data_IF_455650859063
#
_entry.id   IF_455650859063
#
_cell.length_a   1.000
_cell.length_b   1.000
_cell.length_c   1.000
_cell.angle_alpha   90.00
_cell.angle_beta   90.00
_cell.angle_gamma   90.00
#
_symmetry.space_group_name_H-M   'P 1'
#
loop_
_entity.id
_entity.type
_entity.pdbx_description
1 polymer ?
#
# COMPACT_ATOMS: atom_id res chain seq x y z
N UNK A 1 -16.63 16.07 -51.55
CA UNK A 1 -16.03 14.95 -51.47
C UNK A 1 -14.30 15.54 -51.60
N UNK A 2 -13.44 14.80 -50.47
CA UNK A 2 -12.13 14.33 -50.39
C UNK A 2 -12.40 14.04 -48.84
N UNK A 3 -11.69 12.76 -48.38
CA UNK A 3 -11.07 11.98 -48.02
C UNK A 3 -10.62 12.83 -46.48
N UNK A 4 -10.93 12.66 -44.92
CA UNK A 4 -9.84 13.24 -44.32
C UNK A 4 -9.58 11.86 -43.89
N UNK A 5 -8.24 10.80 -43.53
CA UNK A 5 -7.63 10.27 -43.01
C UNK A 5 -7.58 9.81 -41.86
N UNK A 6 -8.27 9.04 -41.09
CA UNK A 6 -7.99 8.02 -39.68
C UNK A 6 -6.79 7.94 -39.86
N UNK A 7 -5.84 8.32 -38.63
CA UNK A 7 -4.50 7.85 -38.44
C UNK A 7 -4.71 7.60 -36.64
N UNK A 8 -5.23 5.98 -36.92
CA UNK A 8 -5.21 5.18 -35.96
C UNK A 8 -3.60 5.33 -35.20
N UNK A 9 -3.16 5.76 -34.16
CA UNK A 9 -1.55 5.83 -33.25
C UNK A 9 -2.18 4.20 -32.52
N UNK A 10 -1.91 2.93 -32.70
CA UNK A 10 -1.90 2.26 -32.39
C UNK A 10 -0.22 2.36 -31.39
N UNK A 11 -0.71 2.71 -29.73
CA UNK A 11 0.30 2.36 -29.13
C UNK A 11 -0.07 1.35 -28.38
N UNK A 12 0.49 0.10 -28.60
CA UNK A 12 1.17 -0.97 -27.62
C UNK A 12 2.06 -0.72 -26.77
N UNK A 13 1.78 -0.13 -25.51
CA UNK A 13 3.02 0.22 -24.45
C UNK A 13 3.75 -1.29 -24.24
N UNK A 14 4.10 -1.89 -24.41
CA UNK A 14 4.99 -3.11 -23.98
C UNK A 14 5.79 -2.68 -22.71
N UNK A 15 5.26 -2.63 -21.12
CA UNK A 15 6.05 -3.02 -20.33
C UNK A 15 7.29 -3.87 -20.21
N UNK A 16 7.89 -3.32 -20.76
CA UNK A 16 9.46 -4.20 -20.48
C UNK A 16 10.29 -3.78 -19.19
N UNK A 17 9.55 -4.47 -18.29
CA UNK A 17 10.62 -4.29 -17.09
C UNK A 17 12.06 -4.99 -17.05
N UNK A 18 13.10 -4.42 -17.15
CA UNK A 18 14.43 -5.14 -17.39
C UNK A 18 14.90 -5.19 -15.53
N UNK A 19 14.19 -6.06 -15.09
CA UNK A 19 14.83 -6.12 -13.17
C UNK A 19 14.26 -7.50 -12.87
N UNK A 20 15.14 -8.23 -13.32
CA UNK A 20 15.49 -10.20 -12.53
C UNK A 20 16.87 -10.39 -12.46
N UNK A 21 17.40 -10.52 -13.57
CA UNK A 21 18.53 -11.51 -13.58
C UNK A 21 19.49 -10.57 -13.37
N UNK A 22 20.28 -9.40 -12.73
CA UNK A 22 21.33 -9.16 -12.42
C UNK A 22 21.21 -9.34 -10.36
N UNK A 23 19.84 -8.64 -10.40
CA UNK A 23 19.62 -8.84 -8.80
C UNK A 23 19.18 -10.14 -8.13
N UNK A 24 18.62 -11.61 -8.88
CA UNK A 24 19.11 -13.10 -8.68
C UNK A 24 20.31 -13.11 -8.68
N UNK A 25 21.28 -12.88 -9.66
CA UNK A 25 22.81 -13.52 -9.73
C UNK A 25 23.52 -12.61 -8.70
N UNK A 26 23.14 -11.55 -8.21
CA UNK A 26 23.51 -11.18 -6.52
C UNK A 26 23.20 -11.67 -5.24
N UNK A 27 21.85 -12.14 -5.59
CA UNK A 27 21.31 -12.66 -4.58
C UNK A 27 21.57 -14.29 -4.10
N UNK A 28 22.16 -14.80 -5.54
CA UNK A 28 22.40 -16.25 -5.20
C UNK A 28 24.18 -16.23 -4.75
N UNK A 29 24.65 -14.92 -5.35
CA UNK A 29 25.97 -14.92 -4.91
C UNK A 29 26.57 -14.63 -3.27
N UNK A 30 25.56 -13.56 -2.83
CA UNK A 30 25.37 -13.72 -1.47
C UNK A 30 24.91 -14.86 -0.71
N UNK A 31 23.95 -15.34 -1.29
CA UNK A 31 23.64 -16.92 -0.70
C UNK A 31 24.24 -17.92 -0.61
N UNK A 32 25.51 -18.09 -1.56
CA UNK A 32 26.39 -18.96 -1.60
C UNK A 32 27.97 -18.30 -0.67
N UNK A 33 28.11 -17.00 -0.83
CA UNK A 33 29.32 -16.42 0.27
C UNK A 33 28.68 -16.53 1.96
N UNK A 34 27.49 -16.51 2.37
CA UNK A 34 26.97 -17.26 3.26
C UNK A 34 27.13 -18.07 3.55
N UNK A 35 26.81 -19.16 2.70
CA UNK A 35 26.57 -21.01 3.21
C UNK A 35 28.51 -21.43 3.27
N UNK A 36 29.11 -21.08 2.40
CA UNK A 36 30.86 -20.90 2.75
C UNK A 36 31.20 -20.42 3.71
N UNK A 37 31.14 -19.00 4.67
CA UNK A 37 30.98 -18.44 5.63
C UNK A 37 30.47 -19.50 6.89
N UNK A 38 29.30 -19.95 6.75
CA UNK A 38 29.12 -20.79 7.78
C UNK A 38 29.60 -21.95 7.61
N UNK A 39 30.10 -22.90 6.59
CA UNK A 39 30.90 -24.04 6.82
C UNK A 39 32.32 -24.08 7.88
N UNK A 40 32.91 -22.79 6.73
CA UNK A 40 34.58 -22.54 7.64
C UNK A 40 34.47 -22.04 9.03
N UNK A 41 33.28 -21.31 9.39
CA UNK A 41 33.15 -21.75 10.92
C UNK A 41 32.47 -22.61 11.67
N UNK A 42 31.77 -23.81 11.32
CA UNK A 42 31.44 -25.11 11.69
C UNK A 42 32.74 -25.91 12.01
N UNK A 43 33.64 -25.83 11.07
CA UNK A 43 34.93 -27.05 11.18
C UNK A 43 35.92 -26.29 11.79
N UNK A 44 36.15 -24.62 11.89
CA UNK A 44 36.99 -24.01 13.17
C UNK A 44 36.27 -24.63 14.71
N UNK A 45 35.06 -24.71 15.07
CA UNK A 45 34.70 -24.60 16.27
C UNK A 45 34.83 -26.04 17.05
N UNK A 46 35.31 -27.08 15.40
CA UNK A 46 35.08 -28.43 15.69
C UNK A 46 36.99 -28.65 15.78
N UNK A 47 37.72 -27.93 15.60
CA UNK A 47 39.12 -27.83 15.45
C UNK A 47 39.60 -28.66 17.24
N UNK A 48 39.12 -28.48 18.13
CA UNK A 48 39.40 -28.77 19.20
C UNK A 48 39.27 -30.73 19.72
N UNK A 49 37.83 -30.59 18.99
CA UNK A 49 37.76 -31.87 19.28
C UNK A 49 38.32 -33.21 18.51
N UNK A 50 38.95 -32.61 17.07
CA UNK A 50 39.79 -33.05 16.46
C UNK A 50 40.99 -33.24 16.71
N UNK A 51 41.91 -32.22 17.79
CA UNK A 51 42.78 -32.30 18.00
C UNK A 51 42.76 -33.01 19.26
N UNK A 52 41.86 -33.24 19.95
CA UNK A 52 41.69 -34.25 21.42
C UNK A 52 41.95 -35.47 20.76
N UNK A 53 40.95 -35.99 20.05
CA UNK A 53 40.90 -37.35 19.11
C UNK A 53 41.95 -37.62 18.65
N UNK A 54 42.68 -37.07 17.38
CA UNK A 54 43.95 -37.02 16.87
C UNK A 54 45.12 -37.51 18.74
N UNK A 55 45.54 -36.75 19.53
CA UNK A 55 46.25 -36.97 20.53
C UNK A 55 45.87 -38.10 20.81
N UNK A 56 44.59 -38.58 20.94
CA UNK A 56 44.12 -39.75 21.86
C UNK A 56 44.65 -40.75 20.80
N UNK A 57 44.56 -40.91 19.55
CA UNK A 57 44.68 -42.00 18.63
C UNK A 57 46.57 -42.18 18.82
N UNK A 58 47.54 -41.13 18.61
CA UNK A 58 48.50 -41.15 18.79
C UNK A 58 49.34 -42.38 19.83
N UNK A 59 48.20 -41.13 21.08
CA UNK A 59 48.62 -42.14 22.47
C UNK A 59 48.39 -43.71 22.40
N UNK A 60 47.55 -43.83 21.74
CA UNK A 60 46.76 -45.65 22.04
C UNK A 60 47.20 -46.63 20.92
N UNK A 61 47.88 -46.05 19.55
CA UNK A 61 49.01 -46.58 18.73
C UNK A 61 49.83 -46.86 19.55
N UNK A 62 50.59 -45.74 20.40
CA UNK A 62 52.15 -45.49 21.23
C UNK A 62 51.87 -47.12 21.84
N UNK A 63 50.56 -46.96 23.14
CA UNK A 63 50.35 -48.37 23.91
C UNK A 63 50.32 -49.74 23.42
N UNK A 64 49.08 -49.56 22.47
CA UNK A 64 49.33 -51.02 21.32
C UNK A 64 50.50 -51.38 21.12
N UNK A 65 51.44 -50.80 20.52
CA UNK A 65 52.51 -51.35 20.17
C UNK A 65 53.42 -51.48 20.70
N UNK A 66 53.70 -51.15 22.28
CA UNK A 66 54.38 -51.42 23.28
C UNK A 66 54.06 -52.84 24.00
N UNK A 67 52.85 -53.23 24.29
CA UNK A 67 51.91 -54.41 24.66
C UNK A 67 52.18 -55.24 23.86
N UNK A 68 53.24 -55.42 22.39
CA UNK A 68 53.17 -56.24 22.03
C UNK A 68 51.76 -56.55 20.81
N UNK A 69 50.91 -56.00 20.81
CA UNK A 69 50.03 -56.23 19.47
C UNK A 69 50.40 -55.94 17.94
N UNK A 70 50.15 -56.89 16.92
CA UNK A 70 50.84 -56.47 15.70
C UNK A 70 50.40 -55.27 15.12
N UNK A 71 51.02 -54.89 14.34
CA UNK A 71 50.69 -53.44 13.52
C UNK A 71 49.54 -53.26 12.72
N UNK A 72 48.80 -54.19 12.24
CA UNK A 72 47.69 -54.99 11.71
C UNK A 72 46.56 -54.47 12.43
N UNK A 73 46.93 -55.22 13.67
CA UNK A 73 45.18 -54.88 14.37
C UNK A 73 45.27 -53.78 14.74
N UNK A 74 46.37 -52.96 15.34
CA UNK A 74 46.20 -51.26 15.80
C UNK A 74 45.93 -50.48 14.67
N UNK A 75 46.33 -50.78 13.34
CA UNK A 75 45.79 -50.16 11.86
C UNK A 75 44.02 -50.30 12.07
N UNK A 76 43.72 -51.71 12.15
CA UNK A 76 42.19 -51.97 11.93
C UNK A 76 41.42 -51.58 13.26
N UNK A 77 42.29 -51.13 14.44
CA UNK A 77 41.19 -50.64 15.68
C UNK A 77 41.42 -49.05 15.18
N UNK A 78 42.38 -48.37 15.08
CA UNK A 78 42.49 -47.04 14.28
C UNK A 78 41.23 -46.91 12.86
N UNK A 79 41.22 -47.72 12.06
CA UNK A 79 40.67 -47.82 11.41
C UNK A 79 38.78 -47.14 11.71
N UNK A 80 38.37 -48.23 12.47
CA UNK A 80 37.17 -48.41 13.14
C UNK A 80 37.06 -46.75 14.22
N UNK A 81 37.99 -46.39 14.56
CA UNK A 81 38.13 -45.43 15.55
C UNK A 81 37.54 -44.24 14.53
N UNK A 82 38.09 -44.29 13.22
CA UNK A 82 37.99 -42.96 12.45
C UNK A 82 36.86 -42.62 11.61
N UNK A 83 36.11 -44.04 11.50
CA UNK A 83 35.19 -44.31 11.05
C UNK A 83 33.73 -43.97 11.66
N UNK A 84 34.35 -44.49 13.43
CA UNK A 84 33.05 -43.96 14.27
C UNK A 84 33.12 -42.58 14.03
N UNK A 85 34.37 -41.85 14.31
CA UNK A 85 34.26 -40.38 14.45
C UNK A 85 33.60 -39.63 13.11
N UNK A 86 34.04 -40.01 11.95
CA UNK A 86 33.34 -39.47 10.76
C UNK A 86 32.20 -39.98 11.02
N UNK A 87 31.10 -40.75 11.38
CA UNK A 87 29.82 -40.80 11.60
C UNK A 87 29.37 -40.12 12.78
N UNK A 88 29.94 -40.10 13.32
CA UNK A 88 29.18 -38.76 14.78
C UNK A 88 28.97 -38.08 14.26
N UNK A 89 30.54 -37.51 13.52
CA UNK A 89 30.28 -35.78 13.09
C UNK A 89 29.66 -35.67 12.15
N UNK A 90 29.61 -36.64 11.41
CA UNK A 90 28.01 -36.51 10.12
C UNK A 90 27.06 -36.57 10.49
N UNK A 91 26.48 -36.93 11.72
CA UNK A 91 25.43 -37.20 12.26
C UNK A 91 24.80 -35.61 13.01
N UNK A 92 25.79 -35.19 13.58
CA UNK A 92 25.89 -33.65 14.57
C UNK A 92 25.59 -32.52 13.51
N UNK A 93 26.02 -32.74 12.37
CA UNK A 93 26.42 -31.98 11.08
C UNK A 93 24.99 -32.12 10.32
N UNK A 94 24.19 -33.20 10.24
CA UNK A 94 22.67 -33.07 9.49
C UNK A 94 21.84 -32.95 10.79
N UNK A 95 22.00 -33.29 11.57
CA UNK A 95 20.84 -32.83 12.54
C UNK A 95 21.07 -31.32 12.72
N UNK A 96 22.53 -30.48 13.15
CA UNK A 96 22.17 -28.78 12.93
C UNK A 96 21.86 -28.30 11.81
N UNK A 97 22.06 -29.20 10.91
CA UNK A 97 21.48 -28.53 9.50
C UNK A 97 20.34 -28.28 9.22
N UNK A 98 19.73 -29.84 9.94
CA UNK A 98 17.98 -29.86 9.60
C UNK A 98 17.46 -28.78 10.61
N UNK A 99 17.83 -28.77 11.93
CA UNK A 99 16.78 -27.31 12.44
C UNK A 99 17.32 -26.14 12.21
N UNK A 100 18.05 -26.06 11.88
CA UNK A 100 18.64 -24.46 11.27
C UNK A 100 17.78 -24.29 9.86
N UNK A 101 17.55 -24.72 9.41
CA UNK A 101 16.92 -25.36 7.88
C UNK A 101 15.05 -24.77 8.47
N UNK A 102 14.86 -25.83 9.07
CA UNK A 102 13.85 -25.82 9.63
C UNK A 102 13.20 -24.56 10.61
N UNK A 103 13.98 -23.58 11.49
CA UNK A 103 13.71 -22.11 11.86
C UNK A 103 13.88 -21.47 10.79
N UNK A 104 14.91 -21.15 9.88
CA UNK A 104 14.81 -20.46 8.35
C UNK A 104 13.53 -20.43 7.86
N UNK A 105 13.09 -21.32 7.35
CA UNK A 105 11.70 -22.00 6.69
C UNK A 105 10.72 -21.24 7.71
N UNK A 106 9.95 -21.29 9.14
CA UNK A 106 9.55 -20.86 9.93
C UNK A 106 9.48 -19.41 9.86
N UNK A 107 11.07 -18.87 9.63
CA UNK A 107 11.21 -17.08 9.94
C UNK A 107 10.48 -16.52 8.33
N UNK A 108 10.68 -17.90 7.46
CA UNK A 108 9.84 -17.10 5.87
C UNK A 108 8.55 -17.19 5.49
N UNK A 109 8.17 -18.01 6.48
CA UNK A 109 6.52 -18.00 5.82
C UNK A 109 5.98 -17.38 7.58
N UNK A 110 6.58 -16.52 8.33
CA UNK A 110 5.62 -15.65 8.95
C UNK A 110 5.16 -14.36 8.38
N UNK A 111 4.17 -14.07 7.95
CA UNK A 111 3.77 -12.18 7.61
C UNK A 111 4.64 -11.26 8.71
N UNK A 112 4.21 -11.68 10.04
CA UNK A 112 5.07 -11.13 11.17
C UNK A 112 6.18 -11.41 12.10
N UNK A 113 7.61 -11.54 11.78
CA UNK A 113 8.69 -12.03 11.74
C UNK A 113 8.67 -11.80 13.70
N UNK A 114 8.54 -11.15 13.84
CA UNK A 114 8.40 -10.59 15.46
C UNK A 114 7.26 -12.01 16.70
N UNK A 115 7.19 -12.53 15.75
CA UNK A 115 6.63 -13.72 16.62
C UNK A 115 7.36 -14.89 16.23
N UNK A 116 8.37 -15.31 15.80
CA UNK A 116 9.47 -16.08 15.98
C UNK A 116 9.45 -16.29 17.26
N UNK A 117 10.15 -15.85 17.53
CA UNK A 117 9.90 -16.18 19.39
C UNK A 117 9.26 -16.72 20.20
N UNK A 118 7.70 -17.11 19.59
CA UNK A 118 7.10 -17.68 20.50
C UNK A 118 7.03 -19.28 19.76
N UNK A 119 7.45 -19.11 18.40
CA UNK A 119 7.11 -19.99 17.61
C UNK A 119 8.78 -21.30 17.81
N UNK A 120 9.69 -20.57 18.39
CA UNK A 120 11.04 -21.61 18.86
C UNK A 120 10.83 -22.66 20.09
N UNK A 121 11.13 -24.08 19.55
CA UNK A 121 11.00 -25.07 20.40
C UNK A 121 11.73 -24.94 21.41
N UNK A 122 10.96 -25.44 22.93
CA UNK A 122 11.63 -25.57 24.40
C UNK A 122 12.77 -25.98 24.46
N UNK A 123 12.84 -27.24 23.41
CA UNK A 123 13.76 -28.36 23.81
C UNK A 123 15.09 -27.89 23.05
N UNK A 124 15.89 -27.26 23.93
CA UNK A 124 17.26 -26.21 23.60
C UNK A 124 18.34 -26.90 24.64
N UNK A 125 19.62 -26.89 24.15
CA UNK A 125 20.58 -27.08 25.27
C UNK A 125 20.80 -25.78 25.98
N UNK A 126 21.11 -26.11 27.07
CA UNK A 126 21.44 -25.19 28.04
C UNK A 126 22.30 -23.87 27.56
N UNK A 127 22.69 -23.39 26.53
CA UNK A 127 22.97 -22.37 26.15
C UNK A 127 22.06 -21.88 25.21
N UNK A 128 21.40 -22.70 24.17
CA UNK A 128 20.27 -22.10 23.51
C UNK A 128 19.40 -21.65 24.20
N UNK A 129 19.06 -22.09 25.80
CA UNK A 129 17.92 -21.55 26.36
C UNK A 129 17.92 -20.00 26.61
N UNK A 130 19.19 -19.80 27.05
CA UNK A 130 19.69 -18.32 27.51
C UNK A 130 19.28 -17.72 26.12
N UNK A 131 19.84 -17.89 24.92
CA UNK A 131 19.51 -17.21 23.60
C UNK A 131 18.80 -16.82 23.30
N UNK A 132 17.40 -18.26 23.70
CA UNK A 132 15.91 -18.16 23.54
C UNK A 132 15.17 -17.18 24.56
N UNK A 133 15.92 -17.06 25.32
CA UNK A 133 15.15 -16.11 26.83
C UNK A 133 15.78 -15.09 26.07
N UNK A 134 16.68 -14.51 25.77
CA UNK A 134 17.18 -13.32 25.10
C UNK A 134 16.68 -12.42 24.02
N UNK A 135 16.26 -13.81 23.58
CA UNK A 135 15.46 -13.17 22.02
C UNK A 135 14.03 -13.33 22.38
N UNK A 136 13.29 -13.64 23.38
CA UNK A 136 12.33 -13.66 23.72
C UNK A 136 11.65 -12.43 24.51
N UNK A 137 12.68 -12.16 25.17
CA UNK A 137 12.46 -10.51 26.16
C UNK A 137 12.89 -8.85 24.96
N UNK A 138 13.68 -9.67 24.22
CA UNK A 138 13.81 -8.48 23.16
C UNK A 138 12.71 -8.55 22.20
N UNK A 139 11.84 -9.80 21.80
CA UNK A 139 11.07 -9.53 20.93
C UNK A 139 9.79 -8.92 21.70
N UNK A 140 9.20 -9.36 22.98
CA UNK A 140 8.23 -8.92 24.12
C UNK A 140 8.37 -7.38 24.00
N UNK A 141 9.82 -7.06 24.42
CA UNK A 141 9.66 -5.30 24.53
C UNK A 141 9.13 -4.80 23.05
N UNK A 142 9.88 -5.25 21.66
CA UNK A 142 9.67 -4.66 20.48
C UNK A 142 7.80 -4.87 20.14
N UNK A 143 7.15 -5.78 20.66
CA UNK A 143 5.74 -5.93 20.69
C UNK A 143 5.30 -4.76 21.16
N UNK A 144 5.29 -4.76 22.86
CA UNK A 144 4.94 -3.49 24.03
C UNK A 144 5.24 -2.22 23.30
N UNK A 145 6.80 -2.05 22.33
CA UNK A 145 7.07 -1.09 21.62
C UNK A 145 5.86 -0.19 20.26
N UNK A 146 5.44 -1.71 19.68
CA UNK A 146 4.45 -1.33 18.55
C UNK A 146 3.37 -1.38 19.10
N UNK A 147 2.88 -2.14 20.29
CA UNK A 147 1.57 -1.81 20.80
C UNK A 147 1.10 -0.50 21.28
N UNK A 148 2.16 0.37 22.37
CA UNK A 148 1.78 1.84 22.52
C UNK A 148 1.74 2.85 21.30
N UNK A 149 2.87 1.85 19.91
CA UNK A 149 2.84 3.26 19.05
C UNK A 149 1.49 3.17 18.40
N UNK A 150 0.92 2.10 18.10
CA UNK A 150 -0.22 1.84 17.39
C UNK A 150 -1.63 2.50 18.41
N UNK A 151 -1.27 2.25 19.62
CA UNK A 151 -2.23 3.16 20.89
C UNK A 151 -2.29 4.12 20.22
N UNK A 152 -1.07 5.13 20.97
CA UNK A 152 -0.84 6.41 20.73
C UNK A 152 -1.51 6.91 19.20
N UNK A 153 -1.37 6.27 18.36
CA UNK A 153 -1.66 6.87 16.72
C UNK A 153 -3.49 6.78 17.04
N UNK A 154 -3.94 5.54 17.54
CA UNK A 154 -5.20 5.10 17.17
C UNK A 154 -6.18 6.81 18.23
N UNK A 155 -5.35 6.88 19.40
CA UNK A 155 -5.66 8.04 20.40
C UNK A 155 -5.85 9.82 19.69
N UNK A 156 -4.70 9.30 19.00
CA UNK A 156 -4.29 10.69 18.07
C UNK A 156 -5.39 10.81 17.28
N UNK A 157 -5.84 9.75 16.30
CA UNK A 157 -7.16 9.81 15.33
C UNK A 157 -8.52 10.23 15.97
N UNK A 158 -8.90 9.36 17.06
CA UNK A 158 -10.11 9.46 17.83
C UNK A 158 -9.75 11.06 18.21
N UNK A 159 -9.12 11.85 18.91
CA UNK A 159 -8.96 13.22 19.06
C UNK A 159 -9.00 13.97 17.35
N UNK A 160 -8.51 13.65 16.74
CA UNK A 160 -9.06 14.62 15.41
C UNK A 160 -10.00 14.42 15.34
N UNK A 161 -10.91 13.03 15.05
CA UNK A 161 -12.22 12.82 14.71
C UNK A 161 -13.40 14.07 15.53
N UNK A 162 -13.06 13.44 16.72
CA UNK A 162 -13.94 14.35 18.03
C UNK A 162 -13.61 16.21 17.36
N UNK A 163 -12.57 16.09 17.41
CA UNK A 163 -12.12 18.15 17.16
C UNK A 163 -12.63 18.37 15.96
N UNK A 164 -12.78 17.87 14.97
CA UNK A 164 -13.20 18.22 13.82
C UNK A 164 -15.07 18.43 13.91
N UNK A 165 -15.61 17.10 14.74
CA UNK A 165 -16.79 17.34 14.91
C UNK A 165 -16.95 18.73 15.21
N UNK A 166 -16.45 18.84 16.06
CA UNK A 166 -16.71 20.07 17.03
C UNK A 166 -16.57 21.15 16.41
N UNK A 167 -15.50 21.12 15.34
CA UNK A 167 -15.39 22.57 14.41
C UNK A 167 -16.55 22.56 13.66
N UNK A 168 -17.30 21.61 13.23
CA UNK A 168 -18.00 21.42 11.98
C UNK A 168 -19.43 22.07 13.21
N UNK A 169 -19.89 21.95 13.85
CA UNK A 169 -20.98 22.43 14.18
C UNK A 169 -21.44 24.06 14.43
N UNK A 170 -19.67 24.72 14.96
CA UNK A 170 -19.78 26.11 14.61
C UNK A 170 -20.18 26.73 13.14
N UNK A 171 -19.29 26.26 12.04
CA UNK A 171 -19.48 25.90 10.89
C UNK A 171 -20.11 26.08 10.37
N UNK A 172 -21.40 25.23 10.71
CA UNK A 172 -22.92 24.79 10.10
C UNK A 172 -23.77 25.97 10.27
N UNK A 173 -23.31 26.50 11.68
CA UNK A 173 -24.58 27.62 12.39
C UNK A 173 -23.91 28.60 11.97
N UNK A 174 -22.75 29.01 11.32
CA UNK A 174 -22.76 30.13 11.06
C UNK A 174 -23.25 29.81 9.12
N UNK A 175 -23.08 28.95 8.52
CA UNK A 175 -23.62 28.77 7.15
C UNK A 175 -25.03 29.07 7.19
N UNK A 176 -26.12 28.45 8.32
CA UNK A 176 -27.02 28.85 8.47
C UNK A 176 -27.93 30.67 8.64
N UNK A 177 -26.75 31.22 9.65
CA UNK A 177 -26.70 32.94 9.81
C UNK A 177 -26.45 33.15 8.59
N UNK A 178 -25.90 33.48 7.67
CA UNK A 178 -25.53 33.57 5.98
C UNK A 178 -26.42 33.27 5.30
N UNK A 179 -26.87 32.16 5.50
CA UNK A 179 -28.39 32.07 4.72
C UNK A 179 -29.56 32.68 5.39
N UNK A 180 -29.76 33.00 6.18
CA UNK A 180 -31.12 33.81 6.72
C UNK A 180 -30.48 35.35 6.96
N UNK A 181 -30.16 35.70 6.85
CA UNK A 181 -29.16 37.04 6.49
C UNK A 181 -29.01 37.16 4.70
N UNK A 182 -29.30 37.34 3.90
CA UNK A 182 -28.88 37.43 2.63
C UNK A 182 -27.98 39.07 2.35
N UNK A 183 -27.13 39.00 2.18
CA UNK A 183 -26.27 40.22 1.60
C UNK A 183 -25.43 40.15 0.95
N UNK A 184 -24.84 40.92 0.17
CA UNK A 184 -22.99 40.82 -0.49
C UNK A 184 -21.93 39.91 0.13
N UNK A 185 -21.87 41.20 2.14
CA UNK A 185 -21.57 40.67 2.96
C UNK A 185 -21.50 39.54 3.06
N UNK A 186 -23.21 38.43 3.29
CA UNK A 186 -23.24 37.50 3.98
C UNK A 186 -22.66 36.57 2.82
N UNK A 187 -22.17 36.71 1.66
CA UNK A 187 -21.67 35.92 0.18
C UNK A 187 -20.42 35.64 0.56
N UNK A 188 -19.30 36.81 0.73
CA UNK A 188 -18.47 36.72 0.75
C UNK A 188 -17.61 35.97 1.99
N UNK A 189 -18.48 36.38 3.41
CA UNK A 189 -18.30 35.36 4.35
C UNK A 189 -18.71 33.93 4.37
N UNK A 190 -19.42 33.85 3.52
CA UNK A 190 -20.06 32.29 3.18
C UNK A 190 -19.05 31.77 2.33
N UNK A 191 -18.25 32.37 1.05
CA UNK A 191 -17.07 31.49 0.61
C UNK A 191 -15.78 31.07 1.59
N UNK A 192 -15.28 31.80 2.48
CA UNK A 192 -14.50 31.61 3.46
C UNK A 192 -15.08 30.52 4.42
N UNK A 193 -16.03 30.27 5.27
CA UNK A 193 -16.90 29.27 5.69
C UNK A 193 -16.53 27.98 4.62
N UNK A 194 -16.94 28.04 3.35
CA UNK A 194 -16.68 26.81 3.07
C UNK A 194 -15.23 26.58 2.75
N UNK A 195 -14.36 27.75 2.56
CA UNK A 195 -12.83 26.94 2.59
C UNK A 195 -12.47 26.77 3.78
N UNK A 196 -12.86 26.97 5.38
CA UNK A 196 -12.59 26.77 6.39
C UNK A 196 -13.40 25.06 6.58
N UNK A 197 -14.77 24.84 6.27
CA UNK A 197 -15.05 23.88 6.01
C UNK A 197 -14.27 22.71 5.44
N UNK A 198 -13.87 22.83 3.36
CA UNK A 198 -13.10 22.14 2.77
C UNK A 198 -11.73 21.58 3.67
N UNK A 199 -11.11 22.67 4.86
CA UNK A 199 -9.98 22.73 5.44
C UNK A 199 -9.81 21.37 6.68
N UNK A 200 -11.10 21.59 7.13
CA UNK A 200 -11.44 20.33 8.25
C UNK A 200 -11.60 19.42 7.61
N UNK A 201 -12.46 19.11 6.37
CA UNK A 201 -12.54 18.05 5.67
C UNK A 201 -11.54 17.57 5.55
N UNK A 202 -10.56 17.71 4.69
CA UNK A 202 -9.26 17.30 4.33
C UNK A 202 -8.85 16.96 5.72
N UNK A 203 -8.51 17.49 6.45
CA UNK A 203 -8.10 17.05 8.18
C UNK A 203 -8.71 15.77 8.35
N UNK A 204 -9.67 15.69 8.03
CA UNK A 204 -10.44 14.30 8.14
C UNK A 204 -9.99 13.13 7.86
N UNK A 205 -10.19 13.28 6.77
CA UNK A 205 -10.06 12.51 5.46
C UNK A 205 -8.40 12.00 5.54
N UNK A 206 -7.19 12.79 5.89
CA UNK A 206 -5.92 12.61 6.34
C UNK A 206 -5.96 11.81 7.37
N UNK A 207 -6.32 12.48 8.49
CA UNK A 207 -6.22 11.71 9.60
C UNK A 207 -7.20 9.76 9.43
N UNK A 208 -8.13 10.07 8.76
CA UNK A 208 -8.55 8.60 8.45
C UNK A 208 -8.08 7.67 7.14
N UNK A 209 -6.94 8.31 6.71
CA UNK A 209 -6.45 7.45 5.25
C UNK A 209 -5.42 7.43 5.90
N UNK A 210 -4.74 7.45 7.11
CA UNK A 210 -3.24 6.70 7.53
C UNK A 210 -3.53 5.40 7.92
N UNK A 211 -4.97 4.92 8.39
CA UNK A 211 -5.23 3.12 8.82
C UNK A 211 -6.55 2.70 8.08
N UNK A 212 -6.08 1.67 8.09
CA UNK A 212 -6.73 0.84 7.14
C UNK A 212 -8.09 0.12 7.34
N UNK A 213 -9.07 -0.38 6.58
CA UNK A 213 -9.59 -1.93 7.04
C UNK A 213 -11.31 -1.44 7.60
N UNK A 214 -11.41 -0.14 8.41
CA UNK A 214 -12.94 -0.08 9.48
C UNK A 214 -13.93 1.24 9.19
N UNK A 215 -13.09 1.96 8.34
CA UNK A 215 -14.08 3.23 8.41
C UNK A 215 -14.70 3.55 7.01
N UNK A 216 -15.02 2.83 5.63
CA UNK A 216 -15.38 2.45 4.62
C UNK A 216 -16.73 1.62 4.32
N UNK A 217 -17.44 2.29 3.93
CA UNK A 217 -18.92 1.40 3.77
C UNK A 217 -19.03 1.26 2.33
N UNK A 218 -18.71 -0.11 1.66
CA UNK A 218 -18.29 -0.08 0.43
C UNK A 218 -20.31 -0.61 -0.01
N UNK A 219 -21.07 0.04 -0.65
CA UNK A 219 -22.24 -0.29 -1.70
C UNK A 219 -22.73 0.45 -2.93
N UNK A 220 -23.40 -0.14 -3.65
CA UNK A 220 -23.51 0.32 -5.01
C UNK A 220 -24.26 1.74 -4.67
N UNK A 221 -23.36 2.32 -5.78
CA UNK A 221 -23.89 3.88 -5.88
C UNK A 221 -24.38 4.43 -7.08
N UNK A 222 -24.85 5.30 -7.47
CA UNK A 222 -25.10 5.85 -8.44
C UNK A 222 -23.97 7.13 -9.09
N UNK A 223 -23.06 7.16 -10.06
CA UNK A 223 -22.26 7.84 -10.31
C UNK A 223 -22.45 9.28 -10.30
N UNK A 224 -23.35 9.49 -10.87
CA UNK A 224 -24.32 11.02 -11.17
C UNK A 224 -24.80 11.85 -10.16
N UNK A 225 -25.49 10.81 -9.10
CA UNK A 225 -26.09 11.41 -7.91
C UNK A 225 -25.29 12.12 -6.54
N UNK A 226 -23.77 11.17 -6.88
CA UNK A 226 -22.71 11.52 -6.13
C UNK A 226 -21.83 12.94 -6.68
N UNK A 227 -21.85 12.88 -8.34
CA UNK A 227 -21.35 14.25 -8.92
C UNK A 227 -22.20 15.66 -8.61
N UNK A 228 -23.89 15.54 -8.62
CA UNK A 228 -24.51 16.31 -8.44
C UNK A 228 -24.31 16.42 -6.72
N UNK A 229 -24.20 15.96 -5.68
CA UNK A 229 -24.00 16.25 -4.16
C UNK A 229 -22.37 16.85 -4.27
N UNK A 230 -21.67 16.60 -4.82
CA UNK A 230 -20.47 17.40 -5.06
C UNK A 230 -20.21 18.54 -5.86
N UNK A 231 -20.79 19.20 -7.06
CA UNK A 231 -21.42 20.12 -7.30
C UNK A 231 -22.45 21.15 -6.54
N UNK A 232 -23.17 20.42 -5.68
CA UNK A 232 -23.68 20.96 -4.83
C UNK A 232 -23.38 21.62 -3.22
N UNK A 233 -22.27 20.74 -2.80
CA UNK A 233 -21.09 21.28 -2.03
C UNK A 233 -20.39 22.37 -1.92
N UNK A 234 -20.46 22.71 -3.68
CA UNK A 234 -19.11 23.77 -3.84
C UNK A 234 -20.36 24.80 -4.46
N UNK A 235 -21.66 24.60 -4.77
CA UNK A 235 -22.34 26.04 -5.51
C UNK A 235 -22.33 27.21 -4.91
N UNK A 236 -21.98 27.98 -3.58
CA UNK A 236 -21.96 29.23 -3.79
C UNK A 236 -20.14 29.62 -4.18
N UNK A 237 -19.23 28.64 -4.52
CA UNK A 237 -18.04 28.99 -4.60
C UNK A 237 -17.64 28.52 -6.16
N UNK A 238 -18.55 28.11 -6.97
CA UNK A 238 -18.93 27.65 -8.30
C UNK A 238 -19.27 29.02 -8.87
N UNK A 239 -20.67 29.19 -8.35
CA UNK A 239 -21.51 30.92 -8.42
C UNK A 239 -20.62 31.60 -8.60
N UNK A 240 -19.58 31.69 -7.45
CA UNK A 240 -18.91 32.99 -7.20
C UNK A 240 -18.06 33.25 -9.05
N UNK A 241 -16.82 32.48 -8.98
CA UNK A 241 -16.16 31.97 -9.56
C UNK A 241 -16.75 31.91 -10.84
N UNK A 242 -18.31 32.00 -11.56
CA UNK A 242 -18.54 32.01 -12.90
C UNK A 242 -18.72 30.61 -13.55
N UNK A 243 -18.35 29.37 -12.83
CA UNK A 243 -17.77 28.24 -13.21
C UNK A 243 -19.12 27.46 -14.29
N UNK A 244 -18.82 27.12 -15.47
CA UNK A 244 -19.48 26.18 -16.25
C UNK A 244 -19.57 25.10 -16.19
N UNK A 245 -20.28 24.25 -16.20
CA UNK A 245 -20.53 22.56 -15.70
C UNK A 245 -21.45 22.15 -17.07
N UNK A 246 -20.62 21.11 -17.45
CA UNK A 246 -21.34 20.43 -18.03
C UNK A 246 -21.31 18.74 -17.31
N UNK A 247 -22.52 18.23 -17.72
CA UNK A 247 -22.59 16.57 -17.50
C UNK A 247 -23.36 15.66 -18.23
N UNK A 248 -22.68 14.58 -18.69
CA UNK A 248 -23.43 14.00 -19.67
C UNK A 248 -23.80 12.59 -18.96
N UNK A 249 -25.10 12.89 -18.26
CA UNK A 249 -25.63 11.82 -17.92
C UNK A 249 -25.43 10.35 -17.92
N UNK A 250 -25.87 9.61 -17.12
CA UNK A 250 -25.38 8.23 -17.41
C UNK A 250 -25.89 7.30 -15.88
N UNK A 251 -26.64 6.34 -16.49
CA UNK A 251 -27.55 5.70 -15.51
C UNK A 251 -26.26 4.39 -15.06
N UNK A 252 -24.92 4.85 -14.96
CA UNK A 252 -23.91 3.95 -14.26
C UNK A 252 -24.27 4.21 -12.76
N UNK A 253 -23.83 3.01 -12.25
CA UNK A 253 -23.60 2.29 -10.64
C UNK A 253 -22.27 1.70 -10.37
N UNK A 254 -21.47 1.98 -9.19
CA UNK A 254 -20.26 1.23 -9.10
C UNK A 254 -20.57 1.24 -8.14
N UNK A 255 -19.24 -0.05 -7.31
CA UNK A 255 -19.60 -0.57 -5.76
C UNK A 255 -18.00 0.97 -5.28
N UNK A 256 -18.78 1.23 -4.49
CA UNK A 256 -17.90 1.92 -3.67
C UNK A 256 -18.32 2.92 -2.27
N UNK A 257 -17.15 3.69 -1.34
CA UNK A 257 -18.00 4.62 -0.49
C UNK A 257 -18.13 6.06 -1.36
N UNK A 258 -19.42 6.30 -1.40
CA UNK A 258 -20.17 7.39 -1.68
C UNK A 258 -19.38 8.66 -1.02
N UNK A 259 -19.48 8.70 0.22
CA UNK A 259 -18.74 9.55 0.80
C UNK A 259 -17.05 9.92 0.99
N UNK A 260 -16.24 8.56 0.50
CA UNK A 260 -14.84 9.15 0.01
C UNK A 260 -14.93 9.67 -1.48
N UNK A 261 -15.51 9.10 -2.41
CA UNK A 261 -15.87 9.53 -3.75
C UNK A 261 -16.30 10.88 -3.63
N UNK A 262 -17.59 11.68 -3.42
CA UNK A 262 -17.73 12.79 -2.92
C UNK A 262 -16.65 13.26 -2.28
N UNK A 263 -15.50 13.42 -1.63
CA UNK A 263 -14.67 14.13 -1.20
C UNK A 263 -13.44 14.32 -2.28
N UNK A 264 -12.98 13.05 -3.04
CA UNK A 264 -12.68 12.67 -4.36
C UNK A 264 -12.95 14.08 -5.37
N UNK A 265 -14.72 14.02 -5.56
CA UNK A 265 -14.59 15.08 -6.70
C UNK A 265 -14.72 16.26 -6.06
N UNK A 266 -15.09 16.83 -5.01
CA UNK A 266 -14.77 18.08 -3.94
C UNK A 266 -13.29 18.98 -4.55
N UNK A 267 -12.46 17.17 -4.21
CA UNK A 267 -10.92 18.00 -4.56
C UNK A 267 -10.66 18.40 -5.98
N UNK A 268 -11.15 17.29 -6.94
CA UNK A 268 -11.28 17.94 -7.93
C UNK A 268 -11.65 19.23 -8.71
N UNK A 269 -13.21 19.39 -8.45
CA UNK A 269 -13.53 20.86 -8.79
C UNK A 269 -13.02 21.55 -8.17
N UNK A 270 -12.77 21.80 -6.66
CA UNK A 270 -11.41 22.47 -6.42
C UNK A 270 -10.73 22.96 -7.26
N UNK A 271 -9.74 22.10 -7.21
CA UNK A 271 -8.38 22.40 -8.02
C UNK A 271 -9.26 22.68 -9.68
N UNK A 272 -10.17 22.45 -10.37
CA UNK A 272 -10.34 23.30 -11.76
C UNK A 272 -10.86 24.80 -11.44
N UNK A 273 -11.11 25.05 -10.52
CA UNK A 273 -11.41 26.46 -10.29
C UNK A 273 -10.61 27.17 -10.02
N UNK A 274 -9.54 26.43 -8.93
CA UNK A 274 -8.37 27.24 -8.65
C UNK A 274 -7.34 27.51 -9.82
N UNK A 275 -6.94 26.15 -10.56
CA UNK A 275 -6.44 26.30 -11.57
C UNK A 275 -6.70 26.84 -12.82
N UNK A 276 -7.95 27.36 -13.07
CA UNK A 276 -8.60 28.04 -14.00
C UNK A 276 -7.85 28.90 -14.99
N UNK A 277 -7.79 29.10 -16.07
CA UNK A 277 -7.41 30.06 -17.09
C UNK A 277 -8.47 31.47 -16.45
N UNK A 278 -9.18 31.95 -17.97
CA UNK A 278 -10.56 32.63 -17.37
C UNK A 278 -11.63 32.23 -16.90
N UNK A 279 -12.17 31.59 -17.52
CA UNK A 279 -13.64 31.18 -16.66
C UNK A 279 -13.65 29.69 -16.72
N UNK A 280 -13.70 29.20 -15.21
CA UNK A 280 -13.72 27.56 -15.10
C UNK A 280 -14.85 27.07 -15.81
N UNK A 281 -13.93 25.95 -16.35
CA UNK A 281 -15.23 24.91 -17.04
C UNK A 281 -14.75 23.42 -16.47
N UNK A 282 -15.81 22.50 -16.15
CA UNK A 282 -15.76 21.27 -15.29
C UNK A 282 -16.75 20.61 -16.49
N UNK A 283 -16.41 19.77 -17.12
CA UNK A 283 -17.23 18.30 -18.03
C UNK A 283 -16.91 17.30 -17.04
N UNK A 284 -18.10 16.54 -16.76
CA UNK A 284 -17.77 14.63 -15.74
C UNK A 284 -18.82 14.27 -17.01
N UNK A 285 -18.15 12.97 -17.46
CA UNK A 285 -18.44 11.93 -18.71
C UNK A 285 -18.29 10.99 -18.00
N UNK A 286 -18.81 9.25 -18.40
CA UNK A 286 -18.44 8.62 -17.91
C UNK A 286 -18.57 7.58 -18.83
N UNK A 287 -17.83 6.55 -19.20
CA UNK A 287 -17.63 4.97 -20.06
C UNK A 287 -17.91 4.04 -19.48
N UNK A 288 -18.51 3.17 -20.17
CA UNK A 288 -18.83 1.46 -19.54
C UNK A 288 -18.19 1.00 -20.28
N UNK A 289 -16.85 0.20 -20.35
CA UNK A 289 -16.07 -0.95 -20.84
C UNK A 289 -16.72 -2.47 -20.33
N UNK A 290 -16.25 -3.55 -20.79
CA UNK A 290 -16.29 -4.73 -20.40
C UNK A 290 -16.02 -5.08 -19.38
N UNK A 291 -15.13 -4.74 -18.54
CA UNK A 291 -14.84 -5.06 -17.31
C UNK A 291 -14.75 -3.62 -16.20
N UNK A 292 -14.50 -2.38 -17.01
CA UNK A 292 -14.21 -0.87 -15.66
C UNK A 292 -15.25 -0.35 -16.21
N UNK A 293 -15.33 1.03 -15.11
CA UNK A 293 -16.54 2.12 -15.41
C UNK A 293 -15.05 3.30 -15.39
N UNK A 294 -14.87 4.06 -16.56
CA UNK A 294 -14.22 4.94 -16.56
C UNK A 294 -15.21 6.49 -15.95
N UNK A 295 -14.83 7.16 -15.17
CA UNK A 295 -15.60 8.70 -15.17
C UNK A 295 -14.49 9.88 -15.02
N UNK A 296 -14.52 10.42 -16.26
CA UNK A 296 -13.81 11.36 -16.30
C UNK A 296 -13.92 12.58 -15.61
N UNK A 297 -13.31 13.88 -15.53
CA UNK A 297 -13.68 14.51 -14.99
C UNK A 297 -12.51 16.04 -15.44
N UNK A 298 -13.05 16.63 -16.55
CA UNK A 298 -12.50 17.42 -17.48
C UNK A 298 -12.03 19.32 -17.17
N UNK A 299 -10.96 19.60 -16.70
CA UNK A 299 -10.95 20.73 -16.82
C UNK A 299 -10.02 21.70 -17.84
N UNK A 300 -10.65 23.32 -18.20
CA UNK A 300 -9.81 24.17 -18.87
C UNK A 300 -8.87 24.93 -18.75
N UNK A 301 -8.23 24.72 -17.73
CA UNK A 301 -7.59 25.14 -16.84
C UNK A 301 -5.74 25.60 -17.32
N UNK A 302 -5.02 26.15 -16.71
CA UNK A 302 -3.90 26.06 -17.03
C UNK A 302 -2.95 25.05 -17.05
N UNK A 303 -3.50 24.00 -17.28
CA UNK A 303 -2.89 22.47 -17.44
C UNK A 303 -1.59 22.65 -16.10
N UNK A 304 -1.07 20.95 -16.31
CA UNK A 304 0.10 20.74 -15.53
C UNK A 304 1.27 20.35 -16.27
N UNK A 305 2.47 20.92 -15.72
CA UNK A 305 3.59 20.83 -16.42
C UNK A 305 4.05 19.37 -16.81
N UNK A 306 4.91 18.90 -17.62
CA UNK A 306 5.37 17.49 -17.90
C UNK A 306 6.19 17.16 -16.87
N UNK A 307 7.06 18.32 -16.04
CA UNK A 307 7.85 17.91 -15.28
C UNK A 307 7.19 17.48 -13.86
N UNK A 308 6.06 18.16 -14.16
CA UNK A 308 5.57 18.07 -12.50
C UNK A 308 4.39 17.10 -12.37
N UNK A 309 4.20 16.57 -13.42
CA UNK A 309 3.08 15.50 -13.58
C UNK A 309 3.19 14.29 -12.58
N UNK A 310 4.45 13.68 -13.20
CA UNK A 310 4.52 12.46 -12.56
C UNK A 310 4.71 12.81 -10.83
N UNK A 311 5.01 13.84 -10.10
CA UNK A 311 4.63 14.18 -8.55
C UNK A 311 3.57 14.74 -8.38
N UNK A 312 2.49 15.10 -9.03
CA UNK A 312 1.33 15.94 -8.52
C UNK A 312 0.15 15.09 -7.49
N UNK A 313 0.83 13.49 -7.26
CA UNK A 313 0.27 12.84 -6.16
C UNK A 313 1.52 12.76 -5.01
N UNK A 314 2.67 13.53 -4.86
CA UNK A 314 3.44 13.68 -4.11
C UNK A 314 2.70 14.33 -2.74
N UNK A 315 3.31 13.75 -1.08
CA UNK A 315 2.67 14.53 -0.05
C UNK A 315 2.85 16.04 0.13
N UNK A 316 2.31 17.02 -0.32
CA UNK A 316 2.88 18.53 0.19
C UNK A 316 3.34 19.13 -1.16
N UNK A 317 3.14 18.28 -2.19
CA UNK A 317 3.72 18.95 -3.75
C UNK A 317 2.60 19.66 -4.29
N UNK A 318 3.49 21.33 -4.52
CA UNK A 318 2.47 22.40 -5.13
C UNK A 318 2.51 22.29 -6.40
N UNK A 319 4.00 21.77 -7.20
CA UNK A 319 4.19 22.02 -8.74
C UNK A 319 4.53 23.61 -8.92
N UNK A 320 4.66 24.58 -10.00
CA UNK A 320 4.99 25.55 -10.69
C UNK A 320 3.76 26.49 -10.08
N UNK A 321 2.73 26.38 -10.39
CA UNK A 321 1.77 27.13 -10.30
C UNK A 321 0.82 27.34 -8.97
N UNK A 322 1.24 26.21 -8.60
CA UNK A 322 0.51 26.41 -6.69
C UNK A 322 1.78 27.28 -6.17
N UNK A 323 2.74 27.39 -6.28
CA UNK A 323 3.73 28.14 -5.56
C UNK A 323 3.23 29.81 -6.12
N UNK A 324 3.04 30.07 -7.26
CA UNK A 324 2.45 30.85 -7.34
C UNK A 324 1.20 31.57 -7.15
N UNK A 325 0.17 31.01 -6.89
CA UNK A 325 -1.13 30.55 -6.24
C UNK A 325 -1.12 30.72 -5.35
N UNK A 326 -0.33 31.29 -3.78
CA UNK A 326 -0.55 31.22 -2.55
C UNK A 326 -0.79 30.44 -1.36
N UNK A 327 -2.08 29.77 -1.65
CA UNK A 327 -3.07 28.62 -1.19
C UNK A 327 -2.52 27.37 -1.47
N UNK A 328 -2.13 27.01 -2.08
CA UNK A 328 -1.79 25.16 -2.31
C UNK A 328 -1.10 24.71 -0.89
N UNK A 329 -1.62 23.56 -0.52
CA UNK A 329 -1.26 22.81 0.95
C UNK A 329 -0.36 21.41 -0.10
N UNK A 330 -0.88 21.32 -0.96
CA UNK A 330 -0.03 20.35 -2.06
C UNK A 330 -0.83 18.70 -1.09
N UNK A 331 -1.78 18.41 -0.35
CA UNK A 331 -2.39 17.66 0.32
C UNK A 331 -3.86 17.22 -0.69
N UNK A 332 -4.55 17.80 -1.33
CA UNK A 332 -5.44 17.20 -1.93
C UNK A 332 -5.17 15.85 -2.80
N UNK A 333 -4.25 16.50 -3.84
CA UNK A 333 -4.24 14.91 -4.34
C UNK A 333 -3.57 13.62 -4.12
N UNK A 334 -2.70 14.22 -3.30
CA UNK A 334 -2.41 13.30 -2.57
C UNK A 334 -3.03 11.97 -1.59
N UNK A 335 -4.29 12.87 -1.14
CA UNK A 335 -5.58 12.36 -0.53
C UNK A 335 -6.22 11.81 -1.41
N UNK A 336 -6.51 12.19 -2.43
CA UNK A 336 -7.19 11.76 -4.00
C UNK A 336 -6.68 10.52 -4.30
N UNK A 337 -5.15 10.09 -4.26
CA UNK A 337 -4.35 9.19 -5.09
C UNK A 337 -4.46 8.42 -3.81
N UNK A 338 -4.51 8.23 -2.10
CA UNK A 338 -4.83 7.38 -1.03
C UNK A 338 -6.10 7.13 -1.16
N UNK A 339 -7.25 7.49 -1.54
CA UNK A 339 -8.35 7.15 -1.38
C UNK A 339 -8.78 6.32 -1.97
N UNK A 340 -7.98 6.58 -3.44
CA UNK A 340 -8.08 5.62 -4.64
C UNK A 340 -8.09 4.33 -4.63
N UNK A 341 -6.71 4.74 -3.89
CA UNK A 341 -5.82 3.44 -3.62
C UNK A 341 -5.98 2.66 -2.70
N UNK A 342 -6.97 3.39 -1.74
CA UNK A 342 -8.23 2.16 -0.56
C UNK A 342 -9.53 1.60 -0.93
N UNK A 343 -9.87 2.21 -2.09
CA UNK A 343 -11.06 1.67 -2.51
C UNK A 343 -11.04 0.77 -4.14
N UNK A 344 -9.42 0.14 -3.95
CA UNK A 344 -9.19 -0.38 -5.25
C UNK A 344 -9.75 0.71 -6.61
N UNK A 345 -9.45 2.00 -6.80
CA UNK A 345 -9.89 2.36 -8.04
C UNK A 345 -8.74 3.33 -8.50
N UNK A 346 -8.51 2.82 -9.62
CA UNK A 346 -7.18 3.60 -10.25
C UNK A 346 -7.51 5.12 -10.72
N UNK A 347 -6.62 5.98 -10.48
CA UNK A 347 -6.57 7.30 -10.78
C UNK A 347 -5.49 7.52 -11.85
N UNK A 348 -5.75 7.93 -12.91
CA UNK A 348 -4.76 9.23 -13.46
C UNK A 348 -5.14 10.22 -14.15
N UNK A 349 -4.01 11.03 -14.46
CA UNK A 349 -3.92 11.99 -14.81
C UNK A 349 -3.36 12.51 -16.43
N UNK A 350 -4.09 13.14 -17.30
CA UNK A 350 -3.56 13.93 -18.85
C UNK A 350 -3.75 15.19 -18.44
N UNK A 351 -2.41 16.02 -18.78
CA UNK A 351 -2.78 17.44 -19.12
C UNK A 351 -1.59 18.13 -19.67
N UNK A 352 -2.20 19.21 -20.29
CA UNK A 352 -1.69 19.70 -21.22
C UNK A 352 -2.15 21.44 -21.24
N UNK A 353 -1.63 22.19 -22.05
CA UNK A 353 -1.99 23.44 -22.61
C UNK A 353 -3.50 23.40 -22.78
N UNK A 354 -4.27 22.64 -23.21
CA UNK A 354 -5.58 23.20 -23.10
C UNK A 354 -6.58 22.79 -22.15
N UNK A 355 -5.92 22.50 -20.67
CA UNK A 355 -5.80 21.97 -19.04
C UNK A 355 -5.75 20.57 -18.92
N UNK A 356 -6.53 20.01 -17.90
CA UNK A 356 -6.70 18.57 -17.29
C UNK A 356 -7.81 17.45 -17.15
N UNK A 357 -7.38 16.57 -17.33
CA UNK A 357 -8.68 15.95 -17.50
C UNK A 357 -7.95 14.38 -16.16
N UNK A 358 -8.34 14.14 -15.50
CA UNK A 358 -8.48 13.37 -14.70
C UNK A 358 -9.38 12.04 -14.58
N UNK A 359 -9.29 10.77 -14.78
CA UNK A 359 -9.63 9.49 -15.06
C UNK A 359 -9.65 8.75 -13.88
N UNK A 360 -11.05 8.33 -13.34
CA UNK A 360 -11.09 7.59 -11.89
C UNK A 360 -11.48 6.15 -12.70
N UNK A 361 -10.60 4.66 -12.73
CA UNK A 361 -11.29 3.89 -12.86
C UNK A 361 -11.79 2.82 -11.91
N UNK A 362 -12.95 2.55 -12.31
CA UNK A 362 -13.61 1.38 -10.91
C UNK A 362 -13.78 0.14 -11.68
N UNK A 363 -13.30 -0.45 -10.94
CA UNK A 363 -13.89 -2.50 -11.22
C UNK A 363 -15.29 -2.72 -10.95
N UNK A 364 -15.81 -3.27 -12.50
CA UNK A 364 -16.76 -3.94 -12.85
C UNK A 364 -16.55 -5.54 -11.44
N UNK A 365 -17.02 -5.25 -10.18
CA UNK A 365 -17.15 -6.74 -9.66
C UNK A 365 -18.15 -7.53 -10.77
N UNK A 366 -17.50 -9.02 -10.87
CA UNK A 366 -18.24 -10.05 -11.66
C UNK A 366 -19.72 -10.56 -11.27
N UNK A 367 -19.66 -10.47 -9.69
CA UNK A 367 -21.14 -10.69 -8.85
C UNK A 367 -21.94 -9.12 -8.72
N UNK A 368 -21.89 -8.13 -9.41
CA UNK A 368 -22.74 -6.92 -9.34
C UNK A 368 -22.86 -7.51 -10.81
N UNK A 369 -22.55 -7.80 -12.10
CA UNK A 369 -22.77 -7.93 -13.15
C UNK A 369 -23.89 -9.37 -13.64
N UNK A 370 -23.30 -10.00 -12.55
CA UNK A 370 -24.31 -11.40 -12.91
C UNK A 370 -25.63 -10.77 -12.49
N UNK A 371 -25.76 -9.99 -10.79
CA UNK A 371 -26.68 -9.60 -10.19
C UNK A 371 -27.70 -8.92 -11.03
N UNK A 372 -27.17 -7.72 -11.93
CA UNK A 372 -27.85 -7.21 -13.05
C UNK A 372 -28.36 -7.82 -13.87
N UNK A 373 -27.63 -8.76 -14.50
CA UNK A 373 -27.68 -9.42 -15.72
C UNK A 373 -29.50 -10.22 -15.30
N UNK A 374 -29.36 -10.86 -14.37
CA UNK A 374 -30.56 -11.35 -13.36
C UNK A 374 -32.08 -10.44 -13.30
N UNK A 375 -31.36 -9.30 -13.14
CA UNK A 375 -32.72 -8.22 -12.60
C UNK A 375 -32.88 -7.96 -14.11
N UNK A 376 -32.29 -7.81 -14.90
CA UNK A 376 -32.77 -7.34 -16.26
C UNK A 376 -34.02 -8.53 -16.86
N UNK A 377 -33.42 -9.73 -16.91
CA UNK A 377 -33.88 -10.97 -17.48
C UNK A 377 -35.02 -11.09 -16.73
N UNK A 378 -35.36 -11.05 -15.34
CA UNK A 378 -36.63 -10.97 -14.62
C UNK A 378 -37.19 -9.63 -14.98
N UNK A 379 -37.19 -8.30 -15.44
CA UNK A 379 -37.98 -7.58 -16.15
C UNK A 379 -38.14 -7.58 -17.14
N UNK A 380 -37.69 -8.33 -18.05
CA UNK A 380 -37.97 -8.49 -19.53
C UNK A 380 -39.17 -9.21 -19.81
N UNK A 381 -38.73 -10.19 -18.99
CA UNK A 381 -40.12 -11.20 -18.59
C UNK A 381 -41.57 -10.89 -18.48
N UNK A 382 -41.61 -10.12 -17.56
CA UNK A 382 -42.63 -9.00 -17.29
C UNK A 382 -43.06 -8.02 -18.01
N UNK A 383 -42.69 -7.66 -19.07
CA UNK A 383 -43.00 -6.68 -20.14
C UNK A 383 -44.11 -7.46 -21.25
N UNK A 384 -43.64 -8.96 -21.61
CA UNK A 384 -44.43 -9.87 -22.66
C UNK A 384 -45.39 -10.54 -21.84
N UNK A 385 -45.94 -10.42 -20.49
CA UNK A 385 -47.22 -10.99 -19.79
C UNK A 385 -47.98 -9.84 -20.07
N UNK A 386 -48.29 -8.88 -20.51
CA UNK A 386 -49.59 -8.09 -20.47
C UNK A 386 -50.10 -7.52 -21.64
#
# INVERSE_FOLDING_TARGET
MTAVQEKRFSYTAVWLFPQSEKSDRNVKKKRQGRQDMSRRKYWKDRIPVLVINGVGMVLLSVFLLLVGNSPDSVALILLVWILSLFVYLSVLCWRRKRKLDQLLELAKNLDERYLLAEMLPRTAGAEEEVYIRLFKMASKSMLEQIGDVKRDRQEYREYIEQWIHEIKTPITAMKLLCENHKSEFTRELMTEIEQTDRYTEQALYYARSEHTEKDYSVREIRLFDVIHQAIGDNKYFLMQNKAAIETEESDVTVCSDEKWIRFILNQLIVNAVKYRNDQPYLHFYAEKMTDRIFLYVEDHGIGISANDLPRIFEKGFTGQNGRIRQNATGIGLYLCKRLCDKLGIGIDVKSGEEGTTVRLAFQMNHFTWELQKSMKSKNGEREDEC
#
